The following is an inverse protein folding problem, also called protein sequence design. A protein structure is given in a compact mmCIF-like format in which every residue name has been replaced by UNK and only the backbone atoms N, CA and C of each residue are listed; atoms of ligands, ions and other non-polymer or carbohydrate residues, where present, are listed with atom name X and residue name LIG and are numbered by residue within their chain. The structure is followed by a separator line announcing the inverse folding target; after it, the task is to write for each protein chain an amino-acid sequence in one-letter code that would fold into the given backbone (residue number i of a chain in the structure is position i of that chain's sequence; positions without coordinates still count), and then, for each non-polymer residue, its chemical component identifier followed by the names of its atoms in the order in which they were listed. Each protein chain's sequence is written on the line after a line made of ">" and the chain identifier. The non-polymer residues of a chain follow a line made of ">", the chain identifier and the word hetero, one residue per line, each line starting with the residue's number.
data_IF_416695406719
#
_entry.id   IF_416695406719
#
_cell.length_a   1.000
_cell.length_b   1.000
_cell.length_c   1.000
_cell.angle_alpha   90.00
_cell.angle_beta   90.00
_cell.angle_gamma   90.00
#
_symmetry.space_group_name_H-M   'P 1'
#
loop_
_entity.id
_entity.type
_entity.pdbx_description
1 polymer ?
#
# COMPACT_ATOMS: atom_id res chain seq x y z
N UNK A 1 -34.55 -17.63 -13.35
CA UNK A 1 -33.45 -17.35 -12.00
C UNK A 1 -32.35 -16.51 -12.52
N UNK A 2 -31.20 -15.61 -12.36
CA UNK A 2 -30.73 -15.52 -12.81
C UNK A 2 -28.85 -16.21 -11.99
N UNK A 3 -28.33 -16.74 -12.79
CA UNK A 3 -26.88 -17.30 -12.55
C UNK A 3 -25.93 -16.13 -11.94
N UNK A 4 -25.66 -16.21 -10.48
CA UNK A 4 -24.17 -15.10 -10.49
C UNK A 4 -23.01 -15.60 -11.14
N UNK A 5 -22.72 -14.27 -11.57
CA UNK A 5 -21.43 -14.28 -12.31
C UNK A 5 -20.38 -14.04 -11.03
N UNK A 6 -19.55 -15.58 -11.50
CA UNK A 6 -18.38 -15.89 -10.67
C UNK A 6 -17.14 -14.76 -10.39
N UNK A 7 -17.26 -13.91 -10.88
CA UNK A 7 -16.21 -12.58 -10.61
C UNK A 7 -17.19 -11.65 -9.83
N UNK A 8 -18.39 -12.16 -10.03
CA UNK A 8 -19.43 -10.99 -8.62
C UNK A 8 -19.23 -11.66 -7.28
N UNK A 9 -19.01 -12.86 -7.70
CA UNK A 9 -19.52 -13.65 -5.98
C UNK A 9 -17.80 -13.27 -5.21
N UNK A 10 -16.84 -13.24 -5.96
CA UNK A 10 -15.55 -12.60 -5.37
C UNK A 10 -15.89 -11.59 -5.27
N UNK A 11 -16.03 -10.48 -5.82
CA UNK A 11 -16.24 -8.90 -5.28
C UNK A 11 -16.67 -8.67 -4.18
N UNK A 12 -18.10 -9.34 -3.78
CA UNK A 12 -18.30 -9.41 -3.07
C UNK A 12 -17.61 -10.13 -1.99
N UNK A 13 -17.51 -10.77 -1.68
CA UNK A 13 -16.66 -12.28 -0.76
C UNK A 13 -15.68 -10.87 -0.21
N UNK A 14 -14.71 -10.02 -1.11
CA UNK A 14 -14.16 -9.37 -0.46
C UNK A 14 -13.90 -7.71 -0.52
N UNK A 15 -15.22 -7.43 -0.24
CA UNK A 15 -15.71 -6.29 -0.77
C UNK A 15 -15.57 -5.63 0.74
N UNK A 16 -15.61 -6.27 2.06
CA UNK A 16 -15.29 -5.42 3.72
C UNK A 16 -13.84 -5.25 3.06
N UNK A 17 -13.23 -6.07 2.97
CA UNK A 17 -11.57 -5.93 3.39
C UNK A 17 -10.53 -5.21 2.22
N UNK A 18 -11.27 -4.83 1.12
CA UNK A 18 -11.19 -4.49 0.44
C UNK A 18 -10.99 -2.37 0.97
N UNK A 19 -12.33 -1.93 1.93
CA UNK A 19 -12.20 -0.90 2.49
C UNK A 19 -11.74 -0.46 3.90
N UNK A 20 -11.40 -1.96 3.90
CA UNK A 20 -10.61 -1.56 5.26
C UNK A 20 -9.22 -1.12 5.28
N UNK A 21 -8.98 -0.42 6.73
CA UNK A 21 -7.68 0.28 6.36
C UNK A 21 -6.72 -0.24 7.62
N UNK A 22 -5.29 -0.53 7.42
CA UNK A 22 -4.77 -0.46 8.42
C UNK A 22 -3.39 0.80 8.72
N UNK A 23 -3.02 0.88 9.52
CA UNK A 23 -2.16 2.27 9.58
C UNK A 23 -0.91 1.90 10.57
N UNK A 24 0.16 2.71 9.78
CA UNK A 24 1.46 2.76 10.26
C UNK A 24 1.55 3.64 11.24
N UNK A 25 2.28 3.96 12.05
CA UNK A 25 2.51 4.84 13.00
C UNK A 25 4.16 5.08 12.17
N UNK A 26 4.84 5.86 11.76
CA UNK A 26 5.75 6.42 11.63
C UNK A 26 6.25 6.85 12.42
N UNK A 27 8.10 6.43 13.12
CA UNK A 27 8.53 6.77 14.20
C UNK A 27 9.73 7.46 13.83
N UNK A 28 10.39 8.69 14.32
CA UNK A 28 12.06 8.52 14.46
C UNK A 28 12.62 7.99 15.38
N UNK A 29 13.69 8.16 15.01
CA UNK A 29 15.00 7.60 15.81
C UNK A 29 14.86 7.66 17.17
N UNK A 30 13.75 8.63 17.90
CA UNK A 30 13.78 8.74 19.27
C UNK A 30 12.57 7.80 19.13
N UNK A 31 11.73 7.31 18.78
CA UNK A 31 10.92 6.57 19.26
C UNK A 31 9.37 7.57 19.20
N UNK A 32 9.68 9.02 18.77
CA UNK A 32 8.35 9.65 18.24
C UNK A 32 7.92 9.53 17.41
N UNK A 33 6.44 9.71 17.39
CA UNK A 33 5.59 9.66 16.26
C UNK A 33 5.22 10.71 15.62
N UNK A 34 6.24 11.04 14.03
CA UNK A 34 6.08 11.84 13.30
C UNK A 34 4.58 11.85 12.38
N UNK A 35 4.18 11.18 11.61
CA UNK A 35 2.95 10.91 11.14
C UNK A 35 2.38 9.26 11.21
N UNK A 36 1.04 9.25 10.75
CA UNK A 36 0.59 7.95 10.61
C UNK A 36 0.00 7.85 9.34
N UNK A 37 -0.11 6.98 8.71
CA UNK A 37 -0.11 6.73 7.43
C UNK A 37 -1.22 5.61 7.44
N UNK A 38 -2.06 5.27 6.56
CA UNK A 38 -3.30 4.29 6.37
C UNK A 38 -3.05 3.67 5.16
N UNK A 39 -3.72 2.47 5.33
CA UNK A 39 -3.05 1.85 3.75
C UNK A 39 -4.08 1.01 3.53
N UNK A 40 -5.02 0.77 2.54
CA UNK A 40 -6.26 -0.59 1.93
C UNK A 40 -5.11 -1.34 1.37
N UNK A 41 -6.09 -2.74 1.48
CA UNK A 41 -5.11 -3.57 0.20
C UNK A 41 -4.46 -3.24 -0.98
N UNK A 42 -4.20 -3.86 -1.58
CA UNK A 42 -3.26 -3.62 -2.92
C UNK A 42 -4.32 -4.06 -4.07
N UNK A 43 -4.18 -3.54 -4.96
CA UNK A 43 -4.96 -4.49 -6.13
C UNK A 43 -3.81 -4.79 -7.43
N UNK A 44 -4.55 -5.69 -8.32
CA UNK A 44 -3.08 -5.81 -9.04
C UNK A 44 -3.55 -4.80 -9.87
N UNK A 45 -4.13 -3.87 -10.47
CA UNK A 45 -4.69 -3.00 -11.15
C UNK A 45 -3.79 -1.50 -10.70
N UNK A 46 -3.67 -1.56 -8.98
CA UNK A 46 -2.64 -0.45 -8.29
C UNK A 46 -1.23 -0.95 -8.62
N UNK A 47 -0.87 -2.05 -8.96
CA UNK A 47 0.70 -2.35 -8.85
C UNK A 47 0.83 -2.18 -10.21
N UNK A 48 0.26 -2.70 -11.08
CA UNK A 48 0.18 -2.23 -12.89
C UNK A 48 0.67 -0.44 -13.11
N UNK A 49 -0.43 0.16 -12.41
CA UNK A 49 -0.55 1.62 -12.85
C UNK A 49 1.04 2.07 -12.08
N UNK A 50 1.31 1.77 -10.72
CA UNK A 50 2.66 2.34 -9.66
C UNK A 50 3.78 1.75 -10.86
N UNK A 51 3.81 0.84 -11.93
CA UNK A 51 4.86 0.23 -12.74
C UNK A 51 5.03 1.06 -14.01
N UNK A 52 3.57 1.42 -14.62
CA UNK A 52 3.36 2.25 -15.70
C UNK A 52 4.06 3.49 -15.27
N UNK A 53 3.54 4.04 -13.97
CA UNK A 53 3.83 5.71 -13.50
C UNK A 53 5.35 5.51 -13.13
N UNK A 54 5.70 4.79 -12.48
CA UNK A 54 7.23 4.96 -12.71
C UNK A 54 8.45 4.79 -13.34
N UNK A 55 7.79 4.19 -15.04
CA UNK A 55 8.33 4.29 -15.79
C UNK A 55 10.08 3.46 -15.72
N UNK A 56 9.83 2.47 -15.11
CA UNK A 56 10.58 1.33 -15.12
C UNK A 56 10.26 -0.02 -14.11
N UNK A 57 11.59 -0.86 -14.41
CA UNK A 57 11.52 -2.11 -14.46
C UNK A 57 11.76 -2.25 -12.94
N UNK A 58 12.46 -1.19 -12.39
CA UNK A 58 13.67 -1.68 -11.19
C UNK A 58 12.31 -1.85 -9.83
N UNK A 59 11.96 -2.90 -9.12
CA UNK A 59 11.67 -3.18 -8.33
C UNK A 59 11.08 -2.29 -7.23
N UNK A 60 12.56 -1.58 -6.88
CA UNK A 60 12.83 -0.90 -5.93
C UNK A 60 12.13 0.46 -6.46
N UNK A 61 12.02 1.19 -7.12
CA UNK A 61 11.87 2.17 -8.35
C UNK A 61 9.95 2.42 -7.54
N UNK A 62 9.73 0.71 -8.46
CA UNK A 62 8.05 0.62 -8.37
C UNK A 62 7.52 0.33 -6.81
N UNK A 63 8.33 0.10 -6.13
CA UNK A 63 7.50 -0.13 -4.54
C UNK A 63 7.40 0.98 -4.15
N UNK A 64 8.41 2.28 -4.08
CA UNK A 64 7.94 3.34 -3.80
C UNK A 64 7.15 4.31 -4.26
N UNK A 65 6.83 4.00 -5.70
CA UNK A 65 5.63 4.70 -6.73
C UNK A 65 4.03 4.26 -5.88
N UNK A 66 4.71 2.79 -5.56
CA UNK A 66 3.32 2.31 -5.16
C UNK A 66 2.53 2.83 -3.74
N UNK A 67 4.18 2.79 -3.26
CA UNK A 67 3.69 3.76 -1.46
C UNK A 67 3.20 5.05 -1.53
N UNK A 68 3.56 5.85 -2.52
CA UNK A 68 3.22 6.92 -2.73
C UNK A 68 1.48 6.91 -3.54
N UNK A 69 1.26 6.27 -3.95
CA UNK A 69 0.08 5.89 -4.61
C UNK A 69 -1.16 5.44 -3.69
N UNK A 70 -0.70 4.17 -3.16
CA UNK A 70 -1.54 4.08 -1.68
C UNK A 70 -1.88 4.51 -0.05
N UNK A 71 -0.76 5.40 0.37
CA UNK A 71 -0.84 6.28 1.68
C UNK A 71 -1.92 7.08 1.58
N UNK A 72 -2.49 6.44 2.43
CA UNK A 72 -3.72 8.07 2.80
C UNK A 72 -3.52 8.81 4.46
N UNK A 73 -4.12 10.22 4.26
CA UNK A 73 -4.34 10.55 5.51
C UNK A 73 -5.23 9.72 6.51
N UNK A 74 -5.65 10.28 7.59
CA UNK A 74 -6.82 9.28 8.52
C UNK A 74 -7.45 10.16 8.00
N UNK A 75 -8.11 10.95 6.71
CA UNK A 75 -9.52 12.10 6.41
C UNK A 75 -9.85 10.76 5.08
N UNK A 76 -8.56 10.15 4.26
CA UNK A 76 -8.76 9.54 3.21
C UNK A 76 -8.20 9.79 1.80
N UNK A 77 -7.49 11.23 2.39
CA UNK A 77 -6.57 11.98 1.08
C UNK A 77 -5.16 11.38 1.08
N UNK A 78 -4.96 11.49 0.04
CA UNK A 78 -3.57 10.92 -0.17
C UNK A 78 -2.48 11.64 0.65
N UNK A 79 -1.43 10.86 1.59
CA UNK A 79 -0.63 11.33 1.71
C UNK A 79 0.83 11.78 1.02
N UNK A 80 0.88 11.90 -0.23
CA UNK A 80 1.82 11.69 -0.78
C UNK A 80 1.44 12.35 -2.56
N UNK A 81 1.85 13.23 -3.14
CA UNK A 81 1.49 13.09 -4.30
C UNK A 81 2.66 12.37 -5.21
N UNK A 82 2.24 12.09 -6.82
CA UNK A 82 2.86 10.73 -7.08
C UNK A 82 4.74 11.25 -7.40
N UNK A 83 4.45 12.86 -7.46
CA UNK A 83 5.75 13.67 -7.63
C UNK A 83 6.66 13.26 -6.05
N UNK A 84 6.30 12.81 -5.60
CA UNK A 84 6.84 12.67 -4.58
C UNK A 84 7.91 11.34 -4.00
N UNK A 85 7.73 10.25 -4.92
CA UNK A 85 8.73 9.02 -4.99
C UNK A 85 10.05 9.41 -5.09
N UNK A 86 10.47 10.06 -5.95
CA UNK A 86 12.26 9.83 -5.82
C UNK A 86 12.82 10.66 -4.94
N UNK A 87 12.36 11.84 -4.30
CA UNK A 87 12.54 12.74 -3.51
C UNK A 87 12.54 11.53 -1.77
N UNK A 88 11.79 10.69 -1.79
CA UNK A 88 11.72 9.84 -0.46
C UNK A 88 12.64 8.61 -0.56
N UNK A 89 12.54 8.38 -2.22
CA UNK A 89 14.27 7.77 -2.04
C UNK A 89 15.43 8.38 -2.01
N UNK A 90 15.48 9.61 -2.00
CA UNK A 90 16.53 10.12 -1.86
C UNK A 90 16.87 10.88 -0.28
N UNK A 91 15.69 11.19 0.67
CA UNK A 91 15.81 11.65 1.78
C UNK A 91 15.22 10.73 2.70
N UNK A 92 14.97 10.06 2.51
CA UNK A 92 14.02 9.11 3.82
C UNK A 92 15.63 8.24 4.00
N UNK A 93 16.14 7.68 4.91
CA UNK A 93 16.71 6.83 5.64
C UNK A 93 16.31 5.28 4.65
N UNK A 94 16.96 4.69 4.39
CA UNK A 94 16.74 3.00 3.63
C UNK A 94 15.51 2.23 4.42
N UNK A 95 16.02 2.25 5.69
CA UNK A 95 15.34 1.60 6.57
C UNK A 95 13.86 2.09 6.82
N UNK A 96 13.70 3.01 6.75
CA UNK A 96 12.53 3.88 7.21
C UNK A 96 11.36 3.66 6.13
N UNK A 97 11.86 3.38 4.45
CA UNK A 97 11.21 3.57 3.44
C UNK A 97 11.42 2.17 3.28
N UNK A 98 11.88 1.45 3.46
CA UNK A 98 11.75 -0.22 2.96
C UNK A 98 10.63 -0.67 4.91
N UNK A 99 10.39 -0.20 5.83
CA UNK A 99 9.48 -0.49 6.67
C UNK A 99 8.00 -0.10 6.00
N UNK A 100 7.87 0.74 5.66
CA UNK A 100 6.98 1.48 4.88
C UNK A 100 6.17 0.24 3.46
N UNK A 101 7.27 -0.06 3.06
CA UNK A 101 7.20 -0.73 2.22
C UNK A 101 6.64 -1.73 2.25
N UNK A 102 7.28 -2.57 3.40
CA UNK A 102 7.29 -3.76 3.54
C UNK A 102 5.76 -4.19 4.43
N UNK A 103 5.32 -2.88 4.98
CA UNK A 103 4.07 -2.89 5.63
C UNK A 103 2.80 -2.66 4.59
N UNK A 104 3.08 -2.17 3.54
CA UNK A 104 1.86 -1.92 2.21
C UNK A 104 1.77 -2.96 1.61
N UNK A 105 2.77 -3.96 1.88
CA UNK A 105 2.95 -5.72 1.00
C UNK A 105 2.21 -6.37 1.78
N UNK A 106 2.53 -6.50 3.55
CA UNK A 106 2.37 -6.98 4.51
C UNK A 106 0.78 -7.27 4.50
N UNK A 107 -0.29 -6.04 4.44
CA UNK A 107 -1.33 -6.02 4.05
C UNK A 107 -2.08 -7.67 3.33
N UNK A 108 -1.54 -7.35 2.50
CA UNK A 108 -2.11 -9.03 1.62
C UNK A 108 -1.43 -10.14 2.44
N UNK A 109 -0.21 -9.96 2.83
CA UNK A 109 0.65 -11.35 3.14
C UNK A 109 0.23 -11.52 4.43
N UNK A 110 -0.61 -10.86 5.44
CA UNK A 110 -1.46 -11.36 6.86
C UNK A 110 -2.48 -12.02 6.43
N UNK A 111 -3.15 -12.29 5.32
CA UNK A 111 -4.22 -13.00 4.76
C UNK A 111 -3.72 -14.17 4.42
N UNK A 112 -2.67 -14.72 3.97
CA UNK A 112 -2.31 -15.83 3.84
C UNK A 112 -1.57 -16.45 4.52
N UNK A 113 -0.59 -15.58 5.73
CA UNK A 113 -0.09 -16.38 7.19
C UNK A 113 -1.26 -16.78 8.23
N UNK A 114 -2.91 -15.78 8.08
CA UNK A 114 -3.65 -16.15 8.95
C UNK A 114 -4.15 -17.58 8.07
N UNK A 115 -4.46 -17.74 7.10
CA UNK A 115 -4.78 -19.06 6.52
C UNK A 115 -4.07 -20.51 7.04
N UNK A 116 -2.97 -19.97 6.96
CA UNK A 116 -1.59 -21.30 7.20
C UNK A 116 -1.75 -21.86 8.65
N UNK A 117 -2.27 -21.03 9.61
CA UNK A 117 -2.70 -20.64 10.76
C UNK A 117 -3.96 -21.54 11.13
#
# INVERSE_FOLDING_TARGET
>A
MATERTADLLFGAFKDEMVTRKKFEVKDNKGKTVTILYFRPITRYARVRAQQLAGSDDALVISTQLLCQMAEKEDGTPAFDMSDAPMLQRQLPEKVLNDLELFLNDIKLDIETAKKE
#
